data_IF_746740756316
#
_entry.id   IF_746740756316
#
_cell.length_a   1.000
_cell.length_b   1.000
_cell.length_c   1.000
_cell.angle_alpha   90.00
_cell.angle_beta   90.00
_cell.angle_gamma   90.00
#
_symmetry.space_group_name_H-M   'P 1'
#
loop_
_entity.id
_entity.type
_entity.pdbx_description
1 polymer ?
#
# COMPACT_ATOMS: atom_id res chain seq x y z
N UNK A 1 18.62 17.58 62.44
CA UNK A 1 18.12 17.18 61.30
C UNK A 1 18.23 18.73 60.76
N UNK A 2 19.19 19.09 59.71
CA UNK A 2 19.73 20.16 59.24
C UNK A 2 20.01 20.25 57.80
N UNK A 3 19.03 20.65 57.20
CA UNK A 3 19.62 21.80 56.18
C UNK A 3 19.07 22.47 55.28
N UNK A 4 18.79 23.99 55.57
CA UNK A 4 18.38 25.40 54.70
C UNK A 4 18.91 25.21 53.37
N UNK A 5 18.17 25.38 52.50
CA UNK A 5 18.57 26.56 51.04
C UNK A 5 17.19 27.95 50.96
N UNK A 6 17.52 28.49 50.84
CA UNK A 6 17.70 29.94 50.91
C UNK A 6 17.66 30.16 48.82
N UNK A 7 16.29 30.54 48.53
CA UNK A 7 16.55 31.57 47.28
C UNK A 7 16.88 33.12 47.17
N UNK A 8 17.78 33.25 46.77
CA UNK A 8 18.40 34.84 46.52
C UNK A 8 18.46 34.43 45.11
N UNK A 9 18.11 35.74 44.38
CA UNK A 9 17.93 35.75 42.74
C UNK A 9 19.39 36.01 41.82
N UNK A 10 19.40 36.48 40.86
CA UNK A 10 19.30 36.13 39.43
C UNK A 10 20.86 36.43 38.64
N UNK A 11 21.61 35.76 38.02
CA UNK A 11 22.28 35.73 36.95
C UNK A 11 22.35 35.81 35.65
N UNK A 12 21.89 36.95 34.93
CA UNK A 12 21.78 37.53 33.26
C UNK A 12 23.49 37.04 33.33
N UNK A 13 23.23 35.67 32.15
CA UNK A 13 24.18 35.44 31.32
C UNK A 13 23.86 34.67 29.84
N UNK A 14 23.87 35.86 28.98
CA UNK A 14 23.62 35.86 27.59
C UNK A 14 24.58 34.87 27.02
N UNK A 15 23.89 33.68 26.30
CA UNK A 15 24.33 33.32 25.42
C UNK A 15 22.78 32.10 24.51
N UNK A 16 22.86 33.53 23.65
CA UNK A 16 21.72 32.74 21.97
C UNK A 16 22.47 31.48 21.64
N UNK A 17 22.58 30.35 22.24
CA UNK A 17 22.34 29.05 21.53
C UNK A 17 21.70 29.54 20.70
N UNK A 18 21.68 29.28 19.22
CA UNK A 18 20.53 29.21 18.49
C UNK A 18 20.56 27.24 17.96
N UNK A 19 19.49 27.38 18.61
CA UNK A 19 19.16 25.91 18.44
C UNK A 19 18.52 26.10 16.87
N UNK A 20 19.77 25.58 15.99
CA UNK A 20 19.17 25.40 14.67
C UNK A 20 19.08 24.13 15.05
N UNK A 21 17.12 24.19 14.91
CA UNK A 21 16.06 22.96 14.76
C UNK A 21 16.23 23.00 13.63
N UNK A 22 16.90 21.80 13.42
CA UNK A 22 16.66 21.02 11.52
C UNK A 22 15.44 20.71 11.37
N UNK A 23 14.56 21.22 10.68
CA UNK A 23 12.99 20.88 10.87
C UNK A 23 13.15 19.56 9.95
N UNK A 24 13.04 18.35 10.57
CA UNK A 24 13.11 17.34 10.17
C UNK A 24 11.87 17.47 8.74
N UNK A 25 12.12 17.10 7.95
CA UNK A 25 11.37 17.14 6.56
C UNK A 25 9.84 16.28 6.96
N UNK A 26 9.13 17.09 7.38
CA UNK A 26 7.73 15.91 7.25
C UNK A 26 7.60 15.22 6.33
N UNK A 27 8.29 13.88 6.31
CA UNK A 27 7.75 12.58 5.38
C UNK A 27 6.50 12.74 4.44
N UNK A 28 6.58 12.85 3.35
CA UNK A 28 4.78 12.83 2.60
C UNK A 28 5.08 11.71 2.33
N UNK A 29 4.69 10.42 3.04
CA UNK A 29 4.30 9.21 3.04
C UNK A 29 3.98 9.01 1.37
N UNK A 30 2.95 9.85 1.06
CA UNK A 30 1.61 9.76 -0.02
C UNK A 30 2.47 9.61 -1.35
N UNK A 31 2.95 10.85 -1.39
CA UNK A 31 3.66 11.49 -2.75
C UNK A 31 4.73 10.04 -2.34
N UNK A 32 5.50 9.77 -1.60
CA UNK A 32 6.81 8.92 -1.83
C UNK A 32 6.35 7.38 -2.10
N UNK A 33 4.98 6.89 -1.44
CA UNK A 33 4.41 6.03 -1.96
C UNK A 33 3.75 5.66 -3.70
N UNK A 34 3.41 6.67 -3.71
CA UNK A 34 2.57 7.19 -4.72
C UNK A 34 3.63 7.00 -5.90
N UNK A 35 4.62 7.45 -5.60
CA UNK A 35 5.97 7.50 -7.46
C UNK A 35 6.76 6.62 -6.70
N UNK A 36 6.57 5.73 -5.99
CA UNK A 36 7.12 3.88 -5.95
C UNK A 36 6.21 3.12 -6.63
N UNK A 37 5.00 3.11 -6.54
CA UNK A 37 3.92 2.54 -7.17
C UNK A 37 4.00 2.73 -8.77
N UNK A 38 3.98 3.94 -9.07
CA UNK A 38 4.47 4.70 -10.32
C UNK A 38 5.38 4.05 -10.72
N UNK A 39 6.71 4.02 -10.53
CA UNK A 39 7.74 3.15 -10.55
C UNK A 39 7.41 2.22 -10.84
N UNK A 40 7.15 1.25 -10.19
CA UNK A 40 6.66 -0.27 -10.46
C UNK A 40 6.03 -0.49 -11.84
N UNK A 41 4.92 0.53 -12.33
CA UNK A 41 4.27 0.29 -13.49
C UNK A 41 5.13 0.54 -14.40
N UNK A 42 5.88 1.17 -14.72
CA UNK A 42 7.04 1.77 -15.49
C UNK A 42 7.92 0.35 -16.04
N UNK A 43 8.52 -0.31 -14.50
CA UNK A 43 9.20 -1.47 -14.51
C UNK A 43 8.55 -2.66 -15.32
N UNK A 44 7.04 -2.81 -15.26
CA UNK A 44 6.22 -3.29 -15.49
C UNK A 44 6.26 -3.40 -17.44
N UNK A 45 6.14 -2.15 -17.88
CA UNK A 45 6.30 -1.63 -18.96
C UNK A 45 7.80 -2.03 -19.63
N UNK A 46 8.42 -1.87 -19.07
CA UNK A 46 9.91 -2.17 -19.42
C UNK A 46 10.12 -4.07 -19.24
N UNK A 47 9.57 -4.48 -19.27
CA UNK A 47 9.33 -5.87 -18.78
C UNK A 47 10.62 -6.41 -17.71
N UNK A 48 10.35 -5.66 -16.28
CA UNK A 48 10.97 -5.84 -15.19
C UNK A 48 9.88 -6.37 -14.31
N UNK A 49 9.64 -7.41 -14.65
CA UNK A 49 8.40 -7.89 -14.03
C UNK A 49 8.67 -8.46 -12.20
N UNK A 50 10.08 -8.40 -12.08
CA UNK A 50 10.51 -8.90 -10.72
C UNK A 50 10.44 -7.56 -10.36
N UNK A 51 11.22 -6.65 -10.54
CA UNK A 51 11.42 -5.61 -9.51
C UNK A 51 10.18 -4.61 -9.40
N UNK A 52 9.46 -4.65 -10.45
CA UNK A 52 7.83 -4.52 -9.77
C UNK A 52 7.16 -4.82 -9.37
N UNK A 53 7.30 -6.44 -9.23
CA UNK A 53 6.24 -7.35 -7.93
C UNK A 53 7.20 -6.38 -6.56
N UNK A 54 8.87 -6.70 -6.33
CA UNK A 54 9.51 -6.32 -4.98
C UNK A 54 9.09 -4.92 -4.59
N UNK A 55 9.19 -4.26 -5.40
CA UNK A 55 8.47 -2.86 -5.73
C UNK A 55 7.28 -2.51 -4.88
N UNK A 56 6.43 -3.04 -5.37
CA UNK A 56 5.21 -3.01 -5.39
C UNK A 56 4.30 -3.93 -3.85
N UNK A 57 5.06 -4.59 -3.58
CA UNK A 57 4.94 -5.10 -2.24
C UNK A 57 5.53 -4.50 -0.90
N UNK A 58 6.29 -3.63 -1.01
CA UNK A 58 7.22 -2.79 -0.64
C UNK A 58 6.21 -1.63 0.26
N UNK A 59 5.44 -1.01 -1.22
CA UNK A 59 4.59 -0.12 -1.14
C UNK A 59 3.07 -0.72 -0.45
N UNK A 60 2.91 -2.00 -0.87
CA UNK A 60 1.68 -2.76 -0.02
C UNK A 60 1.78 -2.68 1.73
N UNK A 61 3.21 -3.48 1.98
CA UNK A 61 3.36 -3.36 3.41
C UNK A 61 3.78 -2.31 4.30
N UNK A 62 4.47 -0.85 3.56
CA UNK A 62 4.26 0.05 4.52
C UNK A 62 3.15 1.02 4.50
N UNK A 63 2.26 0.88 3.30
CA UNK A 63 0.77 1.49 3.35
C UNK A 63 0.19 1.02 4.77
N UNK A 64 -0.16 -0.26 4.37
CA UNK A 64 -0.79 -1.19 5.63
C UNK A 64 -0.25 -0.71 6.95
N UNK A 65 0.91 -0.68 6.94
CA UNK A 65 1.36 -0.42 8.60
C UNK A 65 1.24 0.99 8.77
N UNK A 66 0.65 2.14 8.01
CA UNK A 66 0.42 3.33 8.00
C UNK A 66 -1.24 3.78 7.36
N UNK A 67 -1.85 2.83 7.49
CA UNK A 67 -3.23 2.52 7.14
C UNK A 67 -3.79 3.68 5.44
N UNK A 68 -2.71 3.30 4.99
CA UNK A 68 -3.11 4.46 3.78
C UNK A 68 -3.83 3.52 2.98
N UNK A 69 -4.92 4.19 1.89
CA UNK A 69 -5.57 3.62 0.86
C UNK A 69 -4.44 3.47 0.08
N UNK A 70 -3.57 3.95 -0.52
CA UNK A 70 -2.55 3.14 -1.39
C UNK A 70 -2.25 1.81 -1.50
N UNK A 71 -2.78 1.02 0.16
CA UNK A 71 -2.12 -0.35 -0.15
C UNK A 71 -3.35 -0.65 -0.95
N UNK A 72 -4.28 -0.27 -1.22
CA UNK A 72 -5.50 -0.95 -2.07
C UNK A 72 -4.43 -0.72 -3.65
N UNK A 73 -4.07 0.05 -4.16
CA UNK A 73 -4.04 0.29 -5.45
C UNK A 73 -2.86 -0.61 -5.71
N UNK A 74 -1.40 -0.68 -4.55
CA UNK A 74 -0.51 -1.70 -4.79
C UNK A 74 -0.91 -3.11 -4.93
N UNK A 75 -1.96 -3.71 -3.73
CA UNK A 75 -2.40 -5.29 -3.82
C UNK A 75 -3.40 -5.60 -5.01
N UNK A 76 -3.86 -4.51 -5.74
CA UNK A 76 -4.25 -4.58 -7.27
C UNK A 76 -3.53 -4.95 -8.39
N UNK A 77 -2.46 -3.85 -8.10
CA UNK A 77 -1.69 -4.12 -9.21
C UNK A 77 -0.80 -4.88 -8.96
N UNK A 78 -0.80 -5.83 -7.47
CA UNK A 78 0.11 -7.35 -7.81
C UNK A 78 -0.65 -8.10 -8.30
N UNK A 79 -2.00 -8.49 -7.95
CA UNK A 79 -3.48 -8.67 -8.80
C UNK A 79 -3.30 -8.62 -10.33
N UNK A 80 -3.02 -8.18 -10.65
CA UNK A 80 -3.12 -7.57 -12.17
C UNK A 80 -1.71 -8.42 -12.72
N UNK A 81 -0.46 -8.12 -11.81
CA UNK A 81 0.58 -8.83 -12.92
C UNK A 81 0.78 -10.19 -12.77
N UNK A 82 -0.33 -11.28 -11.65
CA UNK A 82 -0.31 -12.54 -11.56
C UNK A 82 -1.41 -12.32 -12.36
N UNK A 83 -2.22 -11.91 -12.88
CA UNK A 83 -3.51 -12.45 -13.53
C UNK A 83 -2.84 -12.22 -15.04
N UNK A 84 -2.16 -11.41 -15.37
CA UNK A 84 -1.51 -11.30 -17.01
C UNK A 84 -0.62 -12.58 -16.67
N UNK A 85 0.11 -12.77 -15.84
CA UNK A 85 0.95 -14.60 -15.91
C UNK A 85 0.36 -15.77 -15.94
N UNK A 86 -0.56 -15.40 -15.61
CA UNK A 86 -1.80 -16.96 -15.54
C UNK A 86 -1.80 -17.56 -14.10
N UNK A 87 -1.05 -16.58 -13.23
CA UNK A 87 -1.22 -16.90 -11.54
C UNK A 87 -2.68 -16.71 -11.15
N UNK A 88 -3.72 -17.83 -11.44
CA UNK A 88 -4.93 -17.39 -11.04
C UNK A 88 -4.82 -17.39 -9.55
N UNK A 89 -4.23 -17.73 -9.02
CA UNK A 89 -4.41 -18.05 -7.42
C UNK A 89 -3.73 -17.07 -6.69
N UNK A 90 -2.32 -16.81 -7.23
CA UNK A 90 -1.99 -15.47 -6.38
C UNK A 90 -2.63 -14.24 -7.01
N UNK A 91 -3.28 -14.26 -8.33
CA UNK A 91 -4.23 -13.07 -8.70
C UNK A 91 -5.23 -12.81 -7.53
N UNK A 92 -6.29 -14.02 -7.23
CA UNK A 92 -7.09 -14.14 -6.56
C UNK A 92 -6.73 -13.51 -4.88
N UNK A 93 -5.83 -14.48 -4.07
CA UNK A 93 -5.01 -13.40 -3.16
C UNK A 93 -4.99 -12.60 -3.12
N UNK A 94 -4.58 -12.11 -4.27
CA UNK A 94 -4.03 -10.38 -3.75
C UNK A 94 -5.27 -9.62 -4.29
N UNK A 95 -6.52 -9.51 -5.01
CA UNK A 95 -7.74 -9.02 -5.44
C UNK A 95 -8.43 -8.72 -4.13
N UNK A 96 -8.16 -9.93 -3.20
CA UNK A 96 -9.16 -10.23 -1.72
C UNK A 96 -8.50 -9.32 -0.52
N UNK A 97 -7.30 -9.37 -1.09
CA UNK A 97 -6.31 -8.24 0.15
C UNK A 97 -6.19 -6.59 0.09
N UNK A 98 -6.60 -6.68 -1.61
CA UNK A 98 -6.94 -5.59 -1.76
C UNK A 98 -8.12 -4.60 -1.29
N UNK A 99 -9.19 -5.87 -1.59
CA UNK A 99 -11.15 -5.55 -1.27
C UNK A 99 -11.06 -5.36 0.28
N UNK A 100 -10.09 -6.11 1.06
CA UNK A 100 -9.84 -5.93 2.28
C UNK A 100 -9.42 -4.85 3.09
N UNK A 101 -8.29 -3.90 2.24
CA UNK A 101 -7.99 -3.02 2.37
C UNK A 101 -8.63 -1.28 2.35
N UNK A 102 -10.00 -1.63 1.44
CA UNK A 102 -10.70 -0.64 1.14
C UNK A 102 -11.63 -0.53 2.27
N UNK A 103 -11.74 1.18 2.91
CA UNK A 103 -12.29 1.49 4.35
C UNK A 103 -13.61 2.71 2.97
N UNK A 104 -14.60 2.44 3.82
CA UNK A 104 -15.88 3.37 3.33
C UNK A 104 -15.59 5.30 3.16
N UNK A 105 -14.65 5.66 4.21
CA UNK A 105 -14.58 6.87 4.23
C UNK A 105 -14.15 7.69 3.29
N UNK A 106 -13.23 6.79 2.34
CA UNK A 106 -11.89 7.18 0.81
C UNK A 106 -13.26 7.44 0.05
N UNK A 107 -12.95 8.96 -0.45
CA UNK A 107 -14.11 9.27 -1.44
C UNK A 107 -14.24 7.91 -2.67
N UNK A 108 -13.17 7.29 -3.45
CA UNK A 108 -13.10 6.42 -4.04
C UNK A 108 -13.74 5.27 -3.94
N UNK A 109 -13.96 4.59 -2.74
CA UNK A 109 -14.43 3.70 -2.24
C UNK A 109 -15.57 3.26 -3.21
N UNK A 110 -16.36 3.92 -3.62
CA UNK A 110 -17.50 3.10 -4.31
C UNK A 110 -17.13 2.84 -5.96
N UNK A 111 -16.00 3.38 -6.00
CA UNK A 111 -15.29 2.89 -7.66
C UNK A 111 -14.61 1.65 -7.52
N UNK A 112 -13.67 1.66 -6.67
CA UNK A 112 -12.92 0.47 -5.72
C UNK A 112 -13.75 -0.70 -5.58
N UNK A 113 -14.79 -0.42 -5.22
CA UNK A 113 -14.96 -2.11 -4.94
C UNK A 113 -15.53 -2.67 -6.47
N UNK A 114 -15.92 -0.91 -6.99
CA UNK A 114 -17.24 -2.07 -8.11
C UNK A 114 -15.69 -2.61 -9.10
N UNK A 115 -14.50 -2.27 -9.37
CA UNK A 115 -13.43 -2.41 -9.80
C UNK A 115 -12.87 -3.49 -9.55
N UNK A 116 -12.92 -3.90 -8.23
CA UNK A 116 -12.04 -4.52 -7.64
C UNK A 116 -12.99 -6.19 -7.67
N UNK A 117 -14.70 -6.04 -8.34
CA UNK A 117 -15.63 -7.05 -7.71
C UNK A 117 -15.42 -7.61 -9.27
N UNK A 118 -15.29 -6.72 -10.31
CA UNK A 118 -14.98 -6.91 -11.98
C UNK A 118 -13.66 -7.80 -11.98
N UNK A 119 -12.53 -7.65 -11.32
CA UNK A 119 -11.21 -8.19 -11.09
C UNK A 119 -11.64 -9.29 -10.69
N UNK A 120 -12.25 -9.90 -9.79
CA UNK A 120 -13.41 -11.12 -8.92
C UNK A 120 -13.55 -11.74 -10.02
N UNK A 121 -14.95 -11.66 -10.54
CA UNK A 121 -15.35 -11.98 -11.37
C UNK A 121 -14.62 -11.83 -12.94
N UNK A 122 -14.03 -11.75 -13.12
CA UNK A 122 -13.26 -12.03 -14.74
C UNK A 122 -12.30 -13.24 -14.02
N UNK A 123 -11.63 -13.32 -12.85
CA UNK A 123 -11.26 -14.12 -11.99
C UNK A 123 -11.60 -15.62 -12.10
N UNK A 124 -13.14 -15.30 -12.01
CA UNK A 124 -13.61 -16.77 -11.40
C UNK A 124 -13.99 -17.86 -13.01
N UNK A 125 -14.18 -16.85 -14.35
CA UNK A 125 -14.30 -16.79 -15.70
C UNK A 125 -13.01 -18.03 -15.43
N UNK A 126 -12.06 -17.61 -15.60
CA UNK A 126 -10.44 -18.62 -15.68
C UNK A 126 -10.25 -19.93 -14.99
N UNK A 127 -11.10 -19.63 -13.71
CA UNK A 127 -10.80 -20.87 -12.85
C UNK A 127 -11.94 -21.79 -12.78
N UNK A 128 -13.07 -21.92 -13.65
CA UNK A 128 -14.09 -23.21 -13.94
C UNK A 128 -13.59 -23.73 -14.92
N UNK A 129 -12.87 -25.05 -14.78
CA UNK A 129 -13.34 -25.53 -15.83
C UNK A 129 -14.39 -25.28 -16.82
N UNK A 130 -14.83 -25.22 -17.88
CA UNK A 130 -16.24 -25.25 -17.92
C UNK A 130 -16.86 -26.81 -18.30
N UNK A 131 -17.23 -27.04 -16.98
CA UNK A 131 -18.33 -28.61 -17.37
C UNK A 131 -19.16 -28.43 -18.94
N UNK A 132 -18.32 -28.87 -19.84
CA UNK A 132 -18.41 -29.67 -20.59
C UNK A 132 -19.68 -31.00 -20.21
N UNK A 133 -21.37 -30.39 -20.38
CA UNK A 133 -22.17 -32.08 -19.66
C UNK A 133 -21.48 -32.90 -20.73
N UNK A 134 -20.96 -33.90 -20.18
CA UNK A 134 -20.99 -34.82 -20.81
C UNK A 134 -22.54 -35.27 -20.96
N UNK A 135 -22.95 -35.19 -22.03
CA UNK A 135 -24.12 -35.98 -22.63
C UNK A 135 -23.96 -37.34 -22.40
N UNK A 136 -23.91 -37.93 -20.97
CA UNK A 136 -24.17 -39.54 -20.84
C UNK A 136 -25.35 -39.98 -22.33
N UNK A 137 -25.12 -39.76 -23.27
CA UNK A 137 -25.63 -40.47 -24.30
C UNK A 137 -25.33 -42.29 -24.18
N UNK A 138 -26.71 -42.93 -23.77
CA UNK A 138 -26.90 -44.41 -23.51
C UNK A 138 -28.09 -44.42 -23.88
#
# INVERSE_FOLDING_TARGET
>A
MQTTFSFNAPLDATKSSQSSTRLVPRRNYTQELTSRLSLACTLVNSGNIFLAKKLAREVALKAQSLGMYIEFEAKAFLGIIAYDQGDWVSARLHFFQAKASLYPQHPSYASDCRYIDSLLKRLDNHSTPKQRKLSLAA
#
